data_IF_902012417679
#
_entry.id   IF_902012417679
#
_cell.length_a   1.000
_cell.length_b   1.000
_cell.length_c   1.000
_cell.angle_alpha   90.00
_cell.angle_beta   90.00
_cell.angle_gamma   90.00
#
_symmetry.space_group_name_H-M   'P 1'
#
loop_
_entity.id
_entity.type
_entity.pdbx_description
1 polymer ?
#
# COMPACT_ATOMS: atom_id res chain seq x y z
N UNK A 1 -25.21 1.18 -21.69
CA UNK A 1 -24.42 0.13 -21.88
C UNK A 1 -23.42 0.09 -20.30
N UNK A 2 -23.40 -0.46 -19.55
CA UNK A 2 -22.38 -0.51 -18.45
C UNK A 2 -21.03 -0.48 -19.18
N UNK A 3 -19.99 1.04 -18.69
CA UNK A 3 -18.50 1.03 -18.88
C UNK A 3 -18.51 -0.09 -18.22
N UNK A 4 -18.02 -1.64 -18.71
CA UNK A 4 -17.53 -2.60 -18.36
C UNK A 4 -16.12 -2.48 -17.99
N UNK A 5 -15.25 -1.43 -18.25
CA UNK A 5 -13.96 -1.15 -18.17
C UNK A 5 -13.61 -0.33 -16.96
N UNK A 6 -14.38 0.60 -16.67
CA UNK A 6 -14.65 1.52 -15.27
C UNK A 6 -14.75 0.76 -14.55
N UNK A 7 -15.80 0.38 -14.42
CA UNK A 7 -16.01 -1.05 -13.18
C UNK A 7 -15.03 -2.02 -12.92
N UNK A 8 -14.10 -2.49 -14.06
CA UNK A 8 -13.22 -3.41 -13.72
C UNK A 8 -11.94 -2.68 -12.98
N UNK A 9 -11.53 -1.46 -13.86
CA UNK A 9 -10.40 -0.82 -13.73
C UNK A 9 -10.73 -0.71 -11.58
N UNK A 10 -11.63 -0.40 -11.89
CA UNK A 10 -12.58 0.29 -10.23
C UNK A 10 -12.14 -0.61 -9.31
N UNK A 11 -12.80 -2.33 -9.52
CA UNK A 11 -12.58 -3.11 -8.94
C UNK A 11 -11.34 -4.22 -8.86
N UNK A 12 -10.40 -3.82 -10.08
CA UNK A 12 -8.67 -3.88 -10.21
C UNK A 12 -8.10 -2.93 -9.26
N UNK A 13 -8.22 -1.57 -9.04
CA UNK A 13 -7.66 -0.98 -7.75
C UNK A 13 -8.00 -1.25 -6.63
N UNK A 14 -8.85 -1.54 -6.09
CA UNK A 14 -9.54 -2.06 -4.75
C UNK A 14 -8.83 -3.29 -4.28
N UNK A 15 -8.40 -4.32 -5.27
CA UNK A 15 -8.10 -5.57 -4.96
C UNK A 15 -6.35 -4.96 -5.07
N UNK A 16 -5.83 -3.98 -5.83
CA UNK A 16 -4.42 -3.67 -5.72
C UNK A 16 -4.15 -3.37 -4.30
N UNK A 17 -5.06 -2.28 -3.56
CA UNK A 17 -4.86 -1.61 -2.74
C UNK A 17 -5.13 -2.72 -1.41
N UNK A 18 -5.95 -3.87 -1.43
CA UNK A 18 -5.79 -4.54 -0.67
C UNK A 18 -4.76 -5.55 -0.50
N UNK A 19 -4.23 -6.22 -1.06
CA UNK A 19 -2.80 -7.10 -1.58
C UNK A 19 -1.87 -6.70 -1.13
N UNK A 20 -1.75 -5.00 -1.46
CA UNK A 20 -0.13 -4.35 -1.36
C UNK A 20 -0.80 -3.83 0.32
N UNK A 21 -1.28 -3.74 1.11
CA UNK A 21 -1.57 -3.71 2.74
C UNK A 21 -1.34 -5.07 3.13
N UNK A 22 -1.74 -5.96 2.92
CA UNK A 22 -1.36 -7.52 3.06
C UNK A 22 0.19 -7.41 2.93
N UNK A 23 0.54 -7.45 1.91
CA UNK A 23 1.94 -7.29 1.53
C UNK A 23 2.81 -6.54 2.52
N UNK A 24 2.73 -5.56 2.79
CA UNK A 24 3.67 -4.10 3.80
C UNK A 24 3.37 -5.36 4.67
N UNK A 25 1.99 -5.64 5.19
CA UNK A 25 2.21 -6.57 6.87
C UNK A 25 3.02 -8.09 6.71
N UNK A 26 2.76 -8.25 5.99
CA UNK A 26 3.85 -9.45 5.74
C UNK A 26 5.27 -9.65 5.56
N UNK A 27 5.50 -8.01 5.29
CA UNK A 27 7.20 -7.70 4.85
C UNK A 27 7.51 -7.31 6.06
N UNK A 28 7.42 -6.68 6.95
CA UNK A 28 6.88 -6.23 8.42
C UNK A 28 6.94 -7.46 9.34
N UNK A 29 6.03 -8.25 8.82
CA UNK A 29 6.32 -9.44 10.24
C UNK A 29 7.60 -10.42 9.45
N UNK A 30 7.94 -10.79 8.49
CA UNK A 30 8.98 -11.49 7.89
C UNK A 30 10.62 -10.90 8.34
N UNK A 31 10.52 -9.27 8.20
CA UNK A 31 11.67 -8.63 8.81
C UNK A 31 11.71 -8.34 10.08
N UNK A 32 10.59 -8.17 10.55
CA UNK A 32 10.87 -8.23 12.38
C UNK A 32 10.69 -9.12 13.13
N UNK A 33 9.62 -10.44 12.81
CA UNK A 33 9.93 -11.17 13.83
C UNK A 33 10.23 -12.85 13.20
N UNK A 34 10.84 -12.59 11.91
CA UNK A 34 11.37 -14.03 11.59
C UNK A 34 12.97 -13.32 11.18
N UNK A 35 13.41 -12.21 11.42
CA UNK A 35 14.81 -11.55 10.91
C UNK A 35 15.21 -11.55 9.40
N UNK A 36 14.23 -12.08 8.35
CA UNK A 36 14.65 -11.81 7.24
C UNK A 36 14.70 -10.18 6.57
N UNK A 37 15.86 -9.76 7.31
CA UNK A 37 16.02 -8.23 6.68
C UNK A 37 15.90 -7.73 5.46
N UNK A 38 16.28 -8.55 4.50
CA UNK A 38 15.87 -8.06 2.74
C UNK A 38 14.41 -7.86 2.62
N UNK A 39 13.19 -8.24 3.34
CA UNK A 39 11.95 -7.26 3.53
C UNK A 39 11.76 -5.97 3.93
N UNK A 40 12.40 -5.83 4.61
CA UNK A 40 12.23 -4.48 5.27
C UNK A 40 12.89 -3.41 3.98
N UNK A 41 13.84 -3.51 3.02
CA UNK A 41 14.08 -3.13 1.98
C UNK A 41 12.79 -2.92 1.38
N UNK A 42 12.15 -3.75 1.03
CA UNK A 42 10.51 -3.64 0.25
C UNK A 42 9.34 -2.74 0.40
N UNK A 43 9.32 -2.35 1.81
CA UNK A 43 8.34 -1.67 2.43
C UNK A 43 8.46 0.08 1.80
N UNK A 44 9.44 0.62 1.63
CA UNK A 44 9.47 1.86 1.02
C UNK A 44 8.52 1.69 -0.16
N UNK A 45 9.19 1.01 -1.20
CA UNK A 45 8.41 0.52 -2.36
C UNK A 45 6.81 0.46 -2.21
N UNK A 46 6.77 -0.14 -1.77
CA UNK A 46 5.58 -0.79 -1.35
C UNK A 46 4.54 -0.22 -0.89
N UNK A 47 5.32 0.90 -0.04
CA UNK A 47 4.07 2.42 0.55
C UNK A 47 4.13 2.93 -0.68
N UNK A 48 4.83 2.99 -1.75
CA UNK A 48 4.10 4.15 -3.20
C UNK A 48 3.75 3.58 -4.17
N UNK A 49 3.43 1.87 -3.93
CA UNK A 49 2.62 1.40 -4.65
C UNK A 49 1.08 1.30 -4.13
N UNK A 50 1.05 1.67 -2.91
CA UNK A 50 -0.24 1.63 -1.88
C UNK A 50 -0.35 2.96 -2.17
N UNK A 51 0.06 4.16 -2.03
CA UNK A 51 -0.11 5.23 -2.90
C UNK A 51 -0.82 5.96 -4.02
N UNK A 52 0.02 5.25 -5.04
CA UNK A 52 -0.43 5.35 -6.55
C UNK A 52 -1.95 4.27 -6.77
N UNK A 53 -2.40 3.52 -5.63
CA UNK A 53 -3.57 3.08 -5.82
C UNK A 53 -4.75 3.62 -5.19
N UNK A 54 -4.71 3.96 -4.21
CA UNK A 54 -4.62 5.35 -3.06
C UNK A 54 -5.51 6.31 -4.25
N UNK A 55 -4.37 6.97 -4.82
CA UNK A 55 -4.84 7.99 -5.50
C UNK A 55 -5.58 7.82 -6.55
N UNK A 56 -6.07 6.32 -7.16
CA UNK A 56 -6.93 5.95 -8.36
C UNK A 56 -8.02 6.10 -7.75
N UNK A 57 -8.48 6.01 -6.20
CA UNK A 57 -9.94 6.01 -5.96
C UNK A 57 -10.60 6.74 -4.35
N UNK A 58 -11.33 7.58 -5.25
CA UNK A 58 -11.68 8.63 -3.78
C UNK A 58 -12.80 7.79 -2.85
N UNK A 59 -12.86 8.80 -2.00
CA UNK A 59 -13.09 7.88 -0.47
C UNK A 59 -12.38 7.27 0.43
N UNK A 60 -11.26 6.83 0.40
CA UNK A 60 -10.50 6.93 1.23
C UNK A 60 -9.45 7.40 1.62
N UNK A 61 -9.96 8.80 1.77
CA UNK A 61 -8.99 9.90 2.60
C UNK A 61 -7.99 9.53 4.00
N UNK A 62 -9.06 8.54 4.65
CA UNK A 62 -8.41 8.49 5.69
C UNK A 62 -7.05 7.52 6.02
N UNK A 63 -7.66 6.51 4.77
CA UNK A 63 -6.05 6.22 4.50
C UNK A 63 -5.17 6.34 3.96
N UNK A 64 -5.69 6.91 3.09
CA UNK A 64 -4.10 8.07 2.22
C UNK A 64 -3.47 8.88 3.64
N UNK A 65 -4.01 9.56 4.58
CA UNK A 65 -3.57 10.63 5.50
C UNK A 65 -2.71 8.91 6.26
N UNK A 66 -3.13 7.95 6.65
CA UNK A 66 -2.28 7.20 7.62
C UNK A 66 -1.41 6.81 6.74
N UNK A 67 -1.20 6.53 5.45
CA UNK A 67 -0.12 5.92 4.54
C UNK A 67 0.81 7.44 4.86
N UNK A 68 0.48 8.68 4.31
CA UNK A 68 1.33 10.06 5.06
C UNK A 68 2.14 9.96 6.16
N UNK A 69 1.45 9.73 7.15
CA UNK A 69 1.91 9.07 8.43
C UNK A 69 3.00 8.41 8.61
N UNK A 70 2.96 7.65 8.21
CA UNK A 70 3.63 5.89 7.95
C UNK A 70 4.92 6.27 7.33
N UNK A 71 5.04 6.90 5.76
CA UNK A 71 5.97 7.80 5.72
C UNK A 71 6.53 8.68 5.74
N UNK A 72 6.48 9.92 6.75
CA UNK A 72 6.66 10.36 7.58
C UNK A 72 7.56 9.98 8.89
N UNK A 73 6.90 9.11 8.86
CA UNK A 73 7.72 8.28 10.30
C UNK A 73 8.91 7.68 9.73
N UNK A 74 8.81 6.82 8.67
CA UNK A 74 10.32 6.45 8.11
C UNK A 74 11.19 7.02 7.69
N UNK A 75 10.92 8.18 7.33
CA UNK A 75 11.94 9.14 6.96
C UNK A 75 12.95 10.01 7.75
N UNK A 76 11.56 10.00 9.21
CA UNK A 76 12.52 10.21 11.09
C UNK A 76 13.56 8.89 11.16
N UNK A 77 13.12 8.19 10.85
CA UNK A 77 14.31 7.10 10.92
C UNK A 77 15.69 6.61 10.71
N UNK A 78 15.58 7.19 9.33
CA UNK A 78 16.90 7.00 8.46
C UNK A 78 17.73 8.53 8.79
#
# INVERSE_FOLDING_TARGET
KHDDFGSFKKSFTYCGIQRNMQALAAFARLGVKMGKKQFLKSIPPALGLLEEGLNQIDGLSSLKELLGRIKMALEREV
#
